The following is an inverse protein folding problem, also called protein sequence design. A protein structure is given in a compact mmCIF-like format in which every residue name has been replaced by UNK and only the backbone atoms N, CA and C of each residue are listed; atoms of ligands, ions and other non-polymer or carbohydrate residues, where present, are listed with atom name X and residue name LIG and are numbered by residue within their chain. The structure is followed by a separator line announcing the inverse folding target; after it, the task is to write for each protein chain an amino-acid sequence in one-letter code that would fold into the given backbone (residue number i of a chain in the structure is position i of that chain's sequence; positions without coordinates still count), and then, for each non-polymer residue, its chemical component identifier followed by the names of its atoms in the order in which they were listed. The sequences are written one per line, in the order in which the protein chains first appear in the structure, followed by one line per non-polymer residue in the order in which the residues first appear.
data_IF_415028953805
#
_entry.id   IF_415028953805
#
_cell.length_a   1.000
_cell.length_b   1.000
_cell.length_c   1.000
_cell.angle_alpha   90.00
_cell.angle_beta   90.00
_cell.angle_gamma   90.00
#
_symmetry.space_group_name_H-M   'P 1'
#
loop_
_entity.id
_entity.type
_entity.pdbx_description
1 polymer ?
#
# COMPACT_ATOMS: atom_id res chain seq x y z
N UNK A 1 44.32 50.62 -8.63
CA UNK A 1 42.89 50.78 -9.84
C UNK A 1 41.88 51.18 -8.61
N UNK A 2 41.01 51.57 -8.96
CA UNK A 2 39.39 52.09 -8.84
C UNK A 2 38.79 51.17 -9.05
N UNK A 3 38.58 50.70 -8.15
CA UNK A 3 36.92 49.35 -7.87
C UNK A 3 35.49 50.25 -8.81
N UNK A 4 35.76 49.75 -10.26
CA UNK A 4 34.38 50.23 -10.72
C UNK A 4 32.96 49.49 -9.90
N UNK A 5 32.12 50.05 -9.32
CA UNK A 5 30.71 50.15 -8.74
C UNK A 5 30.07 48.80 -9.92
N UNK A 6 29.21 48.02 -9.53
CA UNK A 6 28.31 47.46 -10.42
C UNK A 6 27.26 48.66 -10.43
N UNK A 7 26.69 48.69 -12.08
CA UNK A 7 25.90 49.25 -12.78
C UNK A 7 24.42 49.04 -11.16
N UNK A 8 23.73 50.21 -11.18
CA UNK A 8 23.15 50.49 -10.19
C UNK A 8 21.66 49.40 -10.13
N UNK A 9 21.10 49.83 -11.33
CA UNK A 9 20.05 48.65 -11.94
C UNK A 9 20.37 47.57 -12.01
N UNK A 10 21.66 46.48 -12.21
CA UNK A 10 21.72 45.59 -11.92
C UNK A 10 21.90 44.71 -10.17
N UNK A 11 22.44 45.53 -9.75
CA UNK A 11 22.40 45.84 -7.73
C UNK A 11 20.58 45.71 -7.57
N UNK A 12 20.27 46.73 -7.67
CA UNK A 12 18.87 46.91 -7.51
C UNK A 12 17.94 45.60 -8.40
N UNK A 13 18.26 45.14 -8.98
CA UNK A 13 16.86 43.71 -9.76
C UNK A 13 17.71 42.45 -8.87
N UNK A 14 18.70 42.09 -8.27
CA UNK A 14 19.33 41.21 -7.65
C UNK A 14 19.45 40.84 -6.13
N UNK A 15 19.58 42.58 -5.46
CA UNK A 15 19.43 42.98 -4.00
C UNK A 15 17.61 43.78 -3.82
N UNK A 16 16.62 42.84 -3.93
CA UNK A 16 15.73 43.11 -3.28
C UNK A 16 14.96 42.91 -2.52
N UNK A 17 14.61 44.10 -1.18
CA UNK A 17 14.52 43.87 0.46
C UNK A 17 13.19 43.01 0.12
N UNK A 18 13.34 41.73 0.29
CA UNK A 18 12.08 41.02 1.33
C UNK A 18 11.23 41.69 2.19
N UNK A 19 10.11 41.45 1.90
CA UNK A 19 8.46 41.45 3.27
C UNK A 19 9.23 40.79 4.30
N UNK A 20 8.49 40.98 5.32
CA UNK A 20 8.94 40.16 6.88
C UNK A 20 7.94 39.33 6.54
N UNK A 21 8.74 37.76 6.71
CA UNK A 21 8.36 36.45 7.36
C UNK A 21 7.09 36.70 8.01
N UNK A 22 6.25 35.84 7.76
CA UNK A 22 5.12 35.44 8.99
C UNK A 22 5.36 34.90 10.21
N UNK A 23 4.90 35.36 10.98
CA UNK A 23 4.99 35.17 12.53
C UNK A 23 5.13 33.56 12.68
N UNK A 24 4.71 32.72 12.43
CA UNK A 24 4.48 31.51 12.14
C UNK A 24 5.72 30.46 11.38
N UNK A 25 6.19 30.92 10.43
CA UNK A 25 7.24 30.78 9.65
C UNK A 25 7.83 29.99 9.86
N UNK A 26 8.15 28.18 9.61
CA UNK A 26 9.60 27.57 10.22
C UNK A 26 10.52 27.98 9.55
N UNK A 27 11.71 27.77 10.37
CA UNK A 27 12.88 28.06 9.64
C UNK A 27 13.59 26.63 9.47
N UNK A 28 14.14 26.26 8.35
CA UNK A 28 15.01 25.55 7.88
C UNK A 28 16.17 25.14 8.94
N UNK A 29 15.83 23.62 9.42
CA UNK A 29 16.77 23.28 10.57
C UNK A 29 17.91 21.98 10.40
N UNK A 30 18.51 21.95 10.72
CA UNK A 30 20.14 21.26 10.11
C UNK A 30 20.00 20.05 11.01
N UNK A 31 20.20 19.03 10.79
CA UNK A 31 20.32 17.83 11.84
C UNK A 31 21.99 18.12 12.52
N UNK A 32 22.29 18.00 13.46
CA UNK A 32 23.46 17.86 14.04
C UNK A 32 23.79 16.65 14.65
N UNK A 33 24.42 15.99 14.28
CA UNK A 33 25.36 14.77 14.78
C UNK A 33 25.76 14.93 16.07
N UNK A 34 26.36 16.39 16.50
CA UNK A 34 27.52 16.20 17.31
C UNK A 34 26.35 16.82 18.75
N UNK A 35 25.44 16.49 18.75
CA UNK A 35 24.49 17.08 19.65
C UNK A 35 24.41 15.78 20.34
N UNK A 36 24.15 15.02 19.76
CA UNK A 36 23.22 13.93 20.43
C UNK A 36 24.34 13.24 20.75
N UNK A 37 24.56 12.66 22.75
CA UNK A 37 25.77 11.95 22.95
C UNK A 37 25.24 10.55 23.61
N UNK A 38 24.22 10.06 22.60
CA UNK A 38 23.72 8.44 22.45
C UNK A 38 23.86 7.98 21.29
N UNK A 39 23.41 6.51 20.99
CA UNK A 39 23.35 6.46 19.64
C UNK A 39 22.22 6.79 18.94
N UNK A 40 22.04 7.24 18.06
CA UNK A 40 21.01 7.44 17.29
C UNK A 40 20.19 6.81 16.66
N UNK A 41 18.52 7.05 17.29
CA UNK A 41 17.05 5.77 16.78
C UNK A 41 16.76 6.71 15.53
N UNK A 42 16.01 5.57 15.19
CA UNK A 42 14.86 6.38 14.14
C UNK A 42 13.75 7.24 14.74
N UNK A 43 13.55 7.39 15.69
CA UNK A 43 12.74 8.63 16.31
C UNK A 43 14.08 9.90 16.30
N UNK A 44 15.29 9.97 16.50
CA UNK A 44 15.78 10.92 16.15
C UNK A 44 16.35 11.44 14.86
N UNK A 45 16.57 10.77 14.22
CA UNK A 45 16.55 10.99 12.60
C UNK A 45 15.31 11.45 11.96
N UNK A 46 13.73 11.09 12.79
CA UNK A 46 12.32 11.79 12.16
C UNK A 46 12.49 13.05 12.90
N UNK A 47 12.80 13.49 14.11
CA UNK A 47 12.80 15.01 14.64
C UNK A 47 13.59 15.67 14.03
N UNK A 48 14.91 15.26 13.48
CA UNK A 48 16.10 16.15 12.60
C UNK A 48 15.52 16.87 11.08
N UNK A 49 14.64 15.36 10.43
CA UNK A 49 13.83 15.72 9.30
C UNK A 49 12.70 16.43 9.24
N UNK A 50 12.34 17.00 10.45
CA UNK A 50 11.09 17.86 10.30
C UNK A 50 11.20 19.02 9.17
N UNK A 51 12.01 19.46 9.53
CA UNK A 51 12.05 21.56 8.99
C UNK A 51 13.30 21.22 7.87
N UNK A 52 13.88 19.82 7.20
CA UNK A 52 14.88 19.58 6.73
C UNK A 52 14.73 19.69 5.14
N UNK A 53 13.43 20.07 4.52
CA UNK A 53 12.83 20.74 3.81
C UNK A 53 12.99 19.45 2.48
N UNK A 54 12.25 19.57 1.40
CA UNK A 54 12.33 18.13 0.22
C UNK A 54 11.09 17.32 1.01
N UNK A 55 11.63 15.89 0.57
CA UNK A 55 11.04 15.16 1.30
C UNK A 55 11.44 14.40 2.42
N UNK A 56 12.15 14.72 3.11
CA UNK A 56 12.58 14.74 4.15
C UNK A 56 11.40 15.29 5.12
N UNK A 57 10.86 16.42 4.41
CA UNK A 57 9.59 17.18 5.13
C UNK A 57 8.71 16.42 5.06
N UNK A 58 8.16 16.12 3.78
CA UNK A 58 6.83 14.93 3.28
C UNK A 58 6.82 13.99 4.15
N UNK A 59 7.88 13.15 4.36
CA UNK A 59 7.85 12.03 4.71
C UNK A 59 7.79 12.32 6.50
N UNK A 60 8.39 13.37 7.03
CA UNK A 60 7.48 13.79 8.48
C UNK A 60 6.21 14.17 8.85
N UNK A 61 5.81 14.63 7.66
CA UNK A 61 4.76 14.79 7.46
C UNK A 61 3.65 13.94 7.35
N UNK A 62 4.26 12.67 6.57
CA UNK A 62 3.17 10.97 6.95
C UNK A 62 3.20 10.80 8.22
N UNK A 63 4.38 10.90 8.90
CA UNK A 63 4.55 10.39 10.12
C UNK A 63 3.50 11.09 11.08
N UNK A 64 3.38 12.26 10.80
CA UNK A 64 2.81 13.06 11.71
C UNK A 64 1.32 12.77 11.47
N UNK A 65 0.40 12.75 9.89
CA UNK A 65 -0.51 12.14 9.67
C UNK A 65 -1.12 10.73 10.39
N UNK A 66 -0.03 9.63 10.30
CA UNK A 66 -0.20 8.39 10.24
C UNK A 66 -0.34 7.89 11.99
N UNK A 67 0.44 9.23 12.75
CA UNK A 67 -0.29 8.71 14.16
C UNK A 67 -1.19 9.73 14.84
N UNK A 68 -1.70 10.74 14.21
CA UNK A 68 -2.93 11.28 14.44
C UNK A 68 -4.08 10.37 13.67
N UNK A 69 -4.23 9.81 12.84
CA UNK A 69 -4.55 8.30 12.27
C UNK A 69 -4.73 7.22 13.57
N UNK A 70 -3.84 7.37 14.36
CA UNK A 70 -3.91 6.37 15.86
C UNK A 70 -4.49 6.41 16.48
N UNK A 71 -4.12 8.12 17.00
CA UNK A 71 -4.25 8.45 18.06
C UNK A 71 -6.10 9.11 18.71
N UNK A 72 -6.70 9.03 17.29
CA UNK A 72 -8.06 9.41 16.93
C UNK A 72 -8.67 8.59 17.89
N UNK A 73 -9.97 9.01 18.27
CA UNK A 73 -10.88 7.72 18.92
C UNK A 73 -12.18 8.58 18.61
N UNK A 74 -13.58 8.18 18.12
CA UNK A 74 -14.88 8.88 18.46
C UNK A 74 -14.93 9.25 19.80
N UNK A 75 -15.62 10.31 19.86
CA UNK A 75 -15.63 11.08 21.31
C UNK A 75 -16.79 10.40 22.27
N UNK A 76 -17.60 9.75 20.88
CA UNK A 76 -19.13 9.07 21.59
C UNK A 76 -18.85 7.83 21.89
N UNK A 77 -18.38 7.45 20.95
CA UNK A 77 -18.36 5.71 20.73
C UNK A 77 -17.27 5.00 20.74
N UNK A 78 -15.97 5.87 20.91
CA UNK A 78 -14.62 5.23 21.13
C UNK A 78 -13.87 4.90 20.50
N UNK A 79 -14.98 4.84 18.74
CA UNK A 79 -14.65 4.06 17.51
C UNK A 79 -12.80 4.65 17.22
N UNK A 80 -12.49 3.62 16.38
CA UNK A 80 -11.04 4.25 16.04
C UNK A 80 -11.09 4.57 14.42
N UNK A 81 -10.16 5.17 13.67
CA UNK A 81 -9.95 5.74 12.22
C UNK A 81 -10.08 4.56 11.71
N UNK A 82 -10.93 4.22 10.36
CA UNK A 82 -10.80 3.20 9.85
C UNK A 82 -9.40 3.52 8.69
N UNK A 83 -8.77 2.98 8.82
CA UNK A 83 -7.48 2.80 8.04
C UNK A 83 -7.50 1.73 7.07
N UNK A 84 -7.57 2.58 5.58
CA UNK A 84 -6.92 1.15 4.10
C UNK A 84 -6.15 1.62 4.17
N UNK A 85 -5.60 0.24 3.86
CA UNK A 85 -4.37 0.51 3.04
C UNK A 85 -4.20 -0.43 1.73
N UNK A 86 -3.24 0.17 1.41
CA UNK A 86 -3.07 0.28 -0.37
C UNK A 86 -1.92 -0.37 -0.98
N UNK A 87 -1.44 -1.70 -1.24
CA UNK A 87 -0.11 -1.58 -1.63
C UNK A 87 -0.04 -2.32 -3.10
N UNK A 88 0.85 -2.36 -4.04
CA UNK A 88 1.08 -3.25 -5.06
C UNK A 88 1.79 -4.63 -4.97
N UNK A 89 2.21 -5.13 -5.90
CA UNK A 89 2.36 -6.63 -6.14
C UNK A 89 3.90 -6.80 -5.47
N UNK A 90 4.75 -5.58 -5.90
CA UNK A 90 6.07 -5.80 -5.86
C UNK A 90 6.94 -5.36 -4.67
N UNK A 91 5.76 -4.84 -3.79
CA UNK A 91 6.05 -4.37 -2.41
C UNK A 91 6.23 -6.11 -1.59
N UNK A 92 5.17 -6.99 -1.95
CA UNK A 92 4.95 -8.35 -1.39
C UNK A 92 5.90 -9.24 -1.94
N UNK A 93 6.54 -8.91 -3.16
CA UNK A 93 7.79 -9.79 -3.83
C UNK A 93 8.95 -9.04 -2.79
N UNK A 94 9.04 -8.10 -2.23
CA UNK A 94 10.17 -7.51 -1.72
C UNK A 94 10.23 -7.86 -0.40
N UNK A 95 11.01 -7.61 0.68
CA UNK A 95 11.36 -7.46 1.97
C UNK A 95 10.48 -6.84 2.92
N UNK A 96 9.44 -6.22 1.95
CA UNK A 96 8.74 -4.97 3.12
C UNK A 96 7.17 -6.31 3.19
N UNK A 97 6.85 -7.37 2.68
CA UNK A 97 6.05 -7.89 3.30
C UNK A 97 6.35 -7.91 4.84
N UNK A 98 7.27 -8.44 5.43
CA UNK A 98 7.22 -8.61 6.66
C UNK A 98 6.88 -7.70 7.36
N UNK A 99 7.19 -6.10 6.90
CA UNK A 99 6.66 -4.68 7.53
C UNK A 99 4.72 -4.71 7.58
N UNK A 100 4.36 -5.40 6.26
CA UNK A 100 2.72 -5.38 5.90
C UNK A 100 1.99 -6.89 7.09
N UNK A 101 3.01 -7.35 6.74
CA UNK A 101 2.42 -8.54 7.90
C UNK A 101 2.00 -8.21 9.58
N UNK A 102 3.45 -8.14 9.44
CA UNK A 102 3.40 -7.18 10.91
C UNK A 102 2.03 -6.07 11.33
N UNK A 103 1.88 -5.39 10.35
CA UNK A 103 0.59 -4.17 10.71
C UNK A 103 -0.54 -4.92 10.54
N UNK A 104 -0.83 -6.21 9.79
CA UNK A 104 -1.93 -6.51 9.22
C UNK A 104 -2.40 -7.73 11.02
N UNK A 105 -1.13 -8.57 11.21
CA UNK A 105 -1.31 -9.39 12.68
C UNK A 105 -1.60 -8.37 13.44
N UNK A 106 -0.73 -7.22 13.97
CA UNK A 106 -1.47 -6.42 15.24
C UNK A 106 -2.84 -5.19 14.95
N UNK A 107 -3.41 -5.89 13.80
CA UNK A 107 -4.69 -5.35 13.82
C UNK A 107 -4.60 -3.71 13.37
N UNK A 108 -3.33 -2.59 13.06
CA UNK A 108 -3.07 -1.44 12.61
C UNK A 108 -3.87 -1.29 11.25
N UNK A 109 -4.36 -2.20 10.63
CA UNK A 109 -5.38 -1.58 9.62
C UNK A 109 -6.68 -2.32 9.58
N UNK A 110 -7.46 -1.63 8.80
CA UNK A 110 -9.22 -1.85 8.84
C UNK A 110 -8.96 -2.90 7.55
N UNK A 111 -8.94 -2.58 6.64
CA UNK A 111 -9.24 -2.86 5.19
C UNK A 111 -7.86 -3.02 4.15
N UNK A 112 -7.79 -4.17 3.04
CA UNK A 112 -6.44 -4.06 2.47
C UNK A 112 -7.04 -4.40 1.02
N UNK A 113 -6.36 -3.18 0.18
CA UNK A 113 -6.30 -3.56 -1.31
C UNK A 113 -5.76 -3.87 -1.86
N UNK A 114 -5.01 -4.79 -2.87
CA UNK A 114 -3.81 -5.05 -3.61
C UNK A 114 -4.10 -5.35 -5.11
N UNK A 115 -3.37 -5.74 -5.52
CA UNK A 115 -3.24 -6.18 -7.08
C UNK A 115 -3.14 -8.06 -7.04
N UNK A 116 -3.12 -8.90 -8.07
CA UNK A 116 -3.09 -9.97 -8.15
C UNK A 116 -2.28 -10.65 -7.68
N UNK A 117 -0.95 -10.21 -7.96
CA UNK A 117 0.14 -10.55 -7.78
C UNK A 117 0.81 -10.15 -6.22
N UNK A 118 0.15 -9.13 -5.62
CA UNK A 118 -0.09 -9.34 -4.51
C UNK A 118 -0.31 -9.90 -3.44
N UNK A 119 -1.37 -10.74 -4.06
CA UNK A 119 -2.08 -11.74 -3.08
C UNK A 119 -1.06 -12.98 -3.57
N UNK A 120 -0.77 -13.27 -4.95
CA UNK A 120 -0.33 -14.90 -5.14
C UNK A 120 1.07 -14.60 -4.43
N UNK A 121 2.15 -13.77 -4.39
CA UNK A 121 3.42 -13.72 -4.35
C UNK A 121 3.43 -13.74 -2.91
N UNK A 122 2.21 -13.43 -2.01
CA UNK A 122 2.31 -13.66 -0.52
C UNK A 122 2.45 -15.68 -0.29
N UNK A 123 2.14 -16.20 -1.24
CA UNK A 123 1.33 -17.28 -0.80
C UNK A 123 2.64 -18.34 -1.71
N UNK A 124 2.97 -17.98 -2.39
CA UNK A 124 4.18 -18.09 -3.24
C UNK A 124 5.63 -18.32 -2.30
N UNK A 125 5.25 -17.58 -1.63
CA UNK A 125 6.50 -16.86 -0.54
C UNK A 125 6.25 -17.81 0.80
N UNK A 126 5.60 -18.45 1.03
CA UNK A 126 5.38 -19.37 1.83
C UNK A 126 5.55 -20.77 1.34
N UNK A 127 5.62 -21.26 0.05
CA UNK A 127 5.45 -21.98 -0.51
C UNK A 127 7.30 -22.46 -1.18
N UNK A 128 7.89 -21.41 -1.47
CA UNK A 128 9.42 -21.33 -1.89
C UNK A 128 9.97 -19.74 -2.02
N UNK A 129 11.59 -19.78 -1.58
CA UNK A 129 11.88 -18.35 -1.70
C UNK A 129 12.46 -17.60 -2.75
N UNK A 130 12.32 -16.74 -2.73
CA UNK A 130 12.82 -15.75 -3.51
C UNK A 130 13.87 -15.04 -3.25
N UNK A 131 14.99 -14.86 -4.05
CA UNK A 131 16.00 -14.51 -3.99
C UNK A 131 16.48 -13.27 -4.61
N UNK A 132 18.12 -12.79 -3.95
CA UNK A 132 17.96 -11.30 -4.62
C UNK A 132 19.20 -11.42 -5.96
N UNK A 133 19.26 -10.65 -6.64
CA UNK A 133 19.43 -10.86 -8.11
C UNK A 133 19.71 -9.22 -8.21
N UNK A 134 19.74 -9.34 -9.72
CA UNK A 134 20.47 -7.61 -10.30
C UNK A 134 19.33 -7.53 -11.32
N UNK A 135 19.31 -6.12 -11.01
CA UNK A 135 18.29 -5.01 -12.09
C UNK A 135 19.21 -5.50 -13.97
N UNK A 136 20.43 -5.61 -13.90
CA UNK A 136 20.85 -5.79 -15.02
C UNK A 136 21.19 -7.41 -15.57
N UNK A 137 20.20 -8.31 -14.58
CA UNK A 137 20.38 -9.80 -14.92
C UNK A 137 19.93 -10.15 -16.77
N UNK A 138 20.09 -10.71 -17.21
CA UNK A 138 19.94 -11.12 -18.53
C UNK A 138 18.57 -11.87 -18.60
N UNK A 139 17.36 -11.39 -19.30
CA UNK A 139 16.18 -11.72 -18.94
C UNK A 139 16.47 -13.36 -19.67
N UNK A 140 17.05 -13.03 -21.21
CA UNK A 140 17.01 -15.04 -21.85
C UNK A 140 17.65 -15.80 -21.42
N UNK A 141 18.65 -15.45 -20.12
CA UNK A 141 19.47 -16.15 -19.58
C UNK A 141 18.62 -16.72 -18.43
N UNK A 142 17.74 -15.87 -18.05
CA UNK A 142 17.32 -16.25 -16.63
C UNK A 142 15.72 -17.10 -17.04
N UNK A 143 15.62 -16.71 -18.11
CA UNK A 143 14.41 -17.62 -18.89
C UNK A 143 14.49 -19.16 -19.29
N UNK A 144 15.51 -19.19 -19.81
CA UNK A 144 16.63 -20.87 -20.24
C UNK A 144 16.37 -21.75 -18.52
N UNK A 145 16.99 -20.84 -17.89
CA UNK A 145 17.29 -21.28 -16.24
C UNK A 145 15.93 -21.81 -15.66
N UNK A 146 14.82 -21.57 -16.02
CA UNK A 146 13.62 -21.19 -15.14
C UNK A 146 13.11 -20.27 -14.31
N UNK A 147 13.67 -18.96 -14.06
CA UNK A 147 13.82 -17.99 -13.23
C UNK A 147 13.30 -16.80 -13.79
N UNK A 148 12.49 -16.45 -13.10
CA UNK A 148 11.67 -15.22 -13.35
C UNK A 148 12.09 -13.84 -12.25
N UNK A 149 12.36 -12.57 -13.38
CA UNK A 149 12.83 -11.55 -12.68
C UNK A 149 11.89 -10.26 -11.96
N UNK A 150 11.99 -9.68 -11.21
CA UNK A 150 11.00 -8.50 -10.49
C UNK A 150 12.18 -7.68 -9.96
N UNK A 151 12.72 -6.22 -10.95
CA UNK A 151 13.41 -5.56 -10.15
C UNK A 151 14.87 -6.43 -10.33
N UNK A 152 15.70 -6.38 -8.82
CA UNK A 152 16.65 -7.03 -8.42
C UNK A 152 16.10 -8.28 -7.66
N UNK A 153 14.60 -8.75 -7.56
CA UNK A 153 14.12 -10.24 -6.83
C UNK A 153 14.59 -11.42 -8.41
N UNK A 154 14.68 -12.49 -7.76
CA UNK A 154 14.44 -13.58 -8.68
C UNK A 154 13.66 -14.89 -8.08
N UNK A 155 12.98 -15.25 -8.64
CA UNK A 155 11.75 -15.85 -8.25
C UNK A 155 11.45 -17.94 -9.08
N UNK A 156 12.01 -18.51 -8.82
CA UNK A 156 12.41 -19.17 -9.74
C UNK A 156 10.77 -20.19 -9.72
N UNK A 157 10.98 -20.52 -10.90
CA UNK A 157 9.51 -21.13 -11.56
C UNK A 157 8.67 -22.14 -10.87
N UNK A 158 10.07 -23.06 -9.91
CA UNK A 158 9.19 -23.91 -9.59
C UNK A 158 8.61 -23.72 -8.11
N UNK A 159 8.45 -22.91 -7.69
CA UNK A 159 7.55 -21.69 -6.90
C UNK A 159 6.27 -22.16 -7.84
N UNK A 160 6.17 -20.88 -8.72
CA UNK A 160 4.91 -21.31 -9.26
C UNK A 160 4.11 -22.65 -9.42
N UNK A 161 5.15 -23.81 -10.04
CA UNK A 161 4.45 -25.20 -9.77
C UNK A 161 3.74 -25.43 -8.66
N UNK A 162 4.54 -24.96 -7.66
CA UNK A 162 4.01 -25.25 -6.00
C UNK A 162 3.26 -24.88 -5.78
N UNK A 163 2.99 -23.85 -6.28
CA UNK A 163 1.33 -22.47 -6.04
C UNK A 163 0.46 -23.35 -6.52
N UNK A 164 -0.03 -24.10 -8.23
CA UNK A 164 -0.15 -24.86 -8.44
C UNK A 164 -0.91 -25.78 -7.70
N UNK A 165 0.20 -27.01 -7.62
CA UNK A 165 -0.20 -27.89 -7.22
C UNK A 165 -0.88 -27.77 -5.42
N UNK A 166 -0.80 -26.27 -4.87
CA UNK A 166 -1.46 -26.10 -3.48
C UNK A 166 -2.58 -25.63 -3.82
N UNK A 167 -2.73 -24.64 -4.72
CA UNK A 167 -4.13 -23.76 -5.15
C UNK A 167 -5.33 -24.95 -5.81
N UNK A 168 -5.18 -25.45 -6.69
CA UNK A 168 -6.15 -26.06 -7.72
C UNK A 168 -6.62 -27.16 -6.47
N UNK A 169 -5.95 -27.56 -6.02
CA UNK A 169 -7.10 -28.43 -5.04
C UNK A 169 -7.76 -27.67 -4.27
N UNK A 170 -7.71 -26.45 -3.74
CA UNK A 170 -8.49 -25.55 -3.19
C UNK A 170 -9.61 -25.25 -3.72
N UNK A 171 -9.61 -24.79 -5.59
CA UNK A 171 -10.41 -24.46 -6.33
C UNK A 171 -11.61 -25.17 -6.69
N UNK A 172 -11.06 -26.69 -6.47
CA UNK A 172 -11.84 -27.68 -6.63
C UNK A 172 -12.90 -28.10 -5.52
N UNK A 173 -12.36 -27.94 -4.45
CA UNK A 173 -13.32 -27.93 -3.32
C UNK A 173 -14.16 -26.37 -3.08
N UNK A 174 -13.88 -25.40 -3.69
CA UNK A 174 -14.18 -24.10 -3.89
C UNK A 174 -15.48 -24.60 -4.83
N UNK A 175 -14.94 -24.95 -5.87
CA UNK A 175 -16.38 -25.37 -6.99
C UNK A 175 -17.23 -26.65 -6.81
N UNK A 176 -17.08 -27.34 -5.91
CA UNK A 176 -18.08 -28.79 -5.00
C UNK A 176 -19.47 -27.63 -3.85
N UNK A 177 -18.55 -26.88 -3.32
CA UNK A 177 -18.99 -26.09 -2.16
C UNK A 177 -20.11 -24.86 -3.09
N UNK A 178 -19.64 -24.58 -4.17
CA UNK A 178 -20.56 -23.79 -5.32
C UNK A 178 -21.76 -24.37 -5.76
N UNK A 179 -21.21 -25.37 -6.35
CA UNK A 179 -22.07 -26.38 -7.33
C UNK A 179 -23.67 -27.27 -5.73
N UNK A 180 -23.05 -27.52 -4.69
CA UNK A 180 -23.53 -28.02 -3.81
C UNK A 180 -24.57 -26.99 -2.84
N UNK A 181 -24.52 -26.15 -3.31
CA UNK A 181 -25.42 -25.23 -2.20
C UNK A 181 -25.98 -24.23 -3.74
N UNK A 182 -26.22 -25.13 -4.75
CA UNK A 182 -26.70 -24.08 -6.18
C UNK A 182 -28.40 -24.31 -5.31
N UNK A 183 -28.92 -23.01 -5.73
CA UNK A 183 -30.91 -23.47 -5.08
C UNK A 183 -30.92 -23.24 -3.85
N UNK A 184 -30.13 -22.90 -2.94
CA UNK A 184 -30.42 -22.99 -1.76
C UNK A 184 -30.68 -21.68 -1.35
N UNK A 185 -30.83 -21.35 0.46
CA UNK A 185 -31.18 -20.27 0.64
C UNK A 185 -29.57 -19.51 1.18
N UNK A 186 -28.76 -20.95 1.13
CA UNK A 186 -27.19 -20.36 1.51
C UNK A 186 -26.65 -20.28 0.29
N UNK A 187 -27.10 -20.02 -0.98
CA UNK A 187 -26.05 -20.08 -2.18
C UNK A 187 -24.70 -19.56 -1.93
N UNK A 188 -23.51 -20.32 -2.47
CA UNK A 188 -22.08 -20.08 -1.89
C UNK A 188 -21.94 -19.12 -3.05
N UNK A 189 -21.81 -17.31 -3.06
CA UNK A 189 -20.85 -17.02 -3.97
C UNK A 189 -19.84 -16.63 -3.52
N UNK A 190 -18.92 -17.10 -4.70
CA UNK A 190 -17.64 -16.32 -4.71
C UNK A 190 -17.29 -14.76 -5.14
N UNK A 191 -16.56 -14.44 -4.30
CA UNK A 191 -15.84 -12.57 -4.37
C UNK A 191 -13.85 -12.80 -4.57
N UNK A 192 -13.45 -12.40 -4.96
CA UNK A 192 -12.03 -11.52 -4.54
C UNK A 192 -11.78 -12.04 -3.31
N UNK A 193 -12.28 -11.24 -2.48
CA UNK A 193 -12.45 -11.26 -0.73
C UNK A 193 -12.75 -12.02 -0.22
N UNK A 194 -13.91 -13.01 -0.53
CA UNK A 194 -14.00 -14.61 -0.62
C UNK A 194 -12.68 -15.41 -0.21
N UNK A 195 -12.30 -15.22 -1.69
CA UNK A 195 -11.31 -16.36 -2.27
C UNK A 195 -10.20 -16.34 -1.56
N UNK A 196 -9.66 -14.81 -0.94
CA UNK A 196 -8.37 -14.48 -0.50
C UNK A 196 -8.51 -14.64 0.89
N UNK A 197 -9.85 -14.63 1.73
CA UNK A 197 -9.94 -15.05 2.68
C UNK A 197 -9.66 -16.65 2.92
N UNK A 198 -10.72 -17.65 1.94
CA UNK A 198 -10.15 -19.02 1.76
C UNK A 198 -8.68 -19.15 2.09
N UNK A 199 -7.87 -18.56 0.97
CA UNK A 199 -6.32 -18.88 1.14
C UNK A 199 -6.05 -18.60 1.95
N UNK A 200 -6.24 -17.55 2.59
CA UNK A 200 -5.25 -17.51 4.16
C UNK A 200 -5.99 -18.20 4.55
N UNK A 201 -7.06 -18.90 4.95
CA UNK A 201 -7.45 -19.86 5.68
C UNK A 201 -6.59 -21.02 5.14
N UNK A 202 -6.24 -21.54 3.73
CA UNK A 202 -5.85 -22.90 3.65
C UNK A 202 -4.48 -22.86 3.76
N UNK A 203 -3.69 -22.03 3.43
CA UNK A 203 -1.98 -21.78 3.60
C UNK A 203 -1.72 -21.74 5.25
N UNK A 204 -2.51 -21.43 5.88
CA UNK A 204 -1.80 -22.16 7.79
C UNK A 204 -0.85 -21.49 7.77
N UNK A 205 0.03 -20.80 7.88
CA UNK A 205 1.81 -19.69 7.93
C UNK A 205 1.60 -18.62 8.43
N UNK A 206 2.34 -18.41 9.44
CA UNK A 206 2.10 -17.00 10.20
C UNK A 206 3.04 -16.13 9.48
N UNK A 207 3.68 -16.52 7.87
CA UNK A 207 4.69 -15.70 7.64
C UNK A 207 4.12 -14.89 6.55
N UNK A 208 2.33 -15.45 6.28
CA UNK A 208 1.73 -14.83 5.23
C UNK A 208 0.85 -13.97 6.06
N UNK A 209 1.04 -12.63 4.72
CA UNK A 209 0.08 -11.64 5.08
C UNK A 209 -1.62 -12.13 5.26
N UNK A 210 -2.01 -13.12 4.65
CA UNK A 210 -3.09 -13.49 4.20
C UNK A 210 -3.96 -14.12 5.31
N UNK A 211 -2.83 -14.95 5.89
CA UNK A 211 -3.38 -15.71 7.52
C UNK A 211 -3.56 -14.89 8.07
N UNK A 212 -2.92 -13.59 8.63
CA UNK A 212 -3.60 -12.46 9.50
C UNK A 212 -4.25 -12.17 9.44
N UNK A 213 -4.86 -11.58 7.99
CA UNK A 213 -5.89 -11.00 7.90
C UNK A 213 -6.69 -11.76 7.87
N UNK A 214 -7.22 -13.32 7.41
CA UNK A 214 -8.23 -13.74 8.31
C UNK A 214 -8.43 -14.37 9.57
N UNK A 215 -7.49 -14.43 10.22
CA UNK A 215 -7.07 -14.78 11.66
C UNK A 215 -7.74 -13.62 12.59
N UNK A 216 -7.80 -12.04 11.60
CA UNK A 216 -7.94 -10.90 12.65
C UNK A 216 -9.22 -10.43 11.78
N UNK A 217 -9.81 -11.46 10.77
CA UNK A 217 -10.88 -10.42 10.43
C UNK A 217 -10.69 -9.47 9.48
N UNK A 218 -9.74 -8.85 8.86
CA UNK A 218 -9.14 -8.24 7.89
C UNK A 218 -9.80 -8.18 6.62
N UNK A 219 -10.65 -7.44 5.99
CA UNK A 219 -11.15 -7.76 4.48
C UNK A 219 -9.68 -7.34 3.48
N UNK A 220 -9.71 -7.92 2.67
CA UNK A 220 -8.67 -7.92 1.13
C UNK A 220 -9.35 -7.28 0.35
N UNK A 221 -9.23 -7.34 -0.41
CA UNK A 221 -9.98 -6.54 -1.77
C UNK A 221 -8.95 -6.59 -3.04
N UNK A 222 -9.08 -7.07 -4.27
CA UNK A 222 -8.68 -7.25 -5.26
C UNK A 222 -9.61 -7.14 -6.52
N UNK A 223 -9.65 -6.13 -7.14
CA UNK A 223 -10.72 -5.78 -7.80
C UNK A 223 -10.22 -6.49 -9.18
N UNK A 224 -8.98 -6.73 -9.90
CA UNK A 224 -8.22 -7.38 -10.87
C UNK A 224 -7.89 -8.71 -10.18
N UNK A 225 -8.49 -9.45 -9.36
CA UNK A 225 -7.71 -10.95 -9.03
C UNK A 225 -6.91 -11.92 -10.08
N UNK A 226 -7.92 -11.56 -11.68
CA UNK A 226 -7.25 -12.69 -12.00
C UNK A 226 -5.80 -12.02 -12.95
N UNK A 227 -5.66 -11.09 -12.80
CA UNK A 227 -4.36 -10.02 -13.73
C UNK A 227 -3.15 -10.56 -12.76
N UNK A 228 -2.55 -11.82 -12.85
CA UNK A 228 -1.19 -12.68 -12.40
C UNK A 228 -1.54 -14.54 -12.44
N UNK A 229 -0.55 -14.87 -11.46
CA UNK A 229 -0.21 -16.35 -11.91
C UNK A 229 -1.79 -17.08 -11.07
N UNK A 230 -2.68 -16.48 -10.18
CA UNK A 230 -3.86 -17.19 -10.05
C UNK A 230 -4.85 -17.12 -10.74
N UNK A 231 -5.16 -16.24 -11.84
CA UNK A 231 -5.73 -15.94 -12.93
C UNK A 231 -5.38 -16.97 -14.17
N UNK A 232 -4.24 -17.44 -14.25
CA UNK A 232 -3.28 -18.48 -14.92
C UNK A 232 -3.93 -19.74 -14.09
N UNK A 233 -4.15 -19.99 -13.06
CA UNK A 233 -4.59 -21.45 -12.09
C UNK A 233 -6.43 -21.52 -12.28
N UNK A 234 -7.00 -19.80 -12.75
CA UNK A 234 -8.11 -20.09 -13.19
C UNK A 234 -8.84 -20.54 -13.90
N UNK A 235 -7.83 -19.90 -15.13
CA UNK A 235 -8.17 -20.47 -16.43
C UNK A 235 -7.52 -21.91 -16.70
N UNK A 236 -6.86 -22.69 -15.97
CA UNK A 236 -6.57 -23.94 -16.37
C UNK A 236 -7.49 -24.62 -15.89
N UNK A 237 -7.78 -24.50 -14.19
CA UNK A 237 -9.03 -24.88 -13.92
C UNK A 237 -10.57 -24.99 -14.64
N UNK A 238 -10.76 -23.94 -15.51
CA UNK A 238 -12.16 -23.75 -16.37
C UNK A 238 -11.82 -25.26 -17.03
N UNK A 239 -10.72 -25.90 -17.67
CA UNK A 239 -10.56 -27.00 -18.49
C UNK A 239 -10.90 -28.61 -18.02
N UNK A 240 -10.32 -27.96 -16.66
CA UNK A 240 -9.91 -28.92 -15.72
C UNK A 240 -11.77 -29.55 -15.26
N UNK A 241 -12.38 -28.45 -15.34
CA UNK A 241 -13.64 -28.83 -14.10
C UNK A 241 -14.55 -28.31 -15.45
N UNK A 242 -14.37 -28.74 -16.34
CA UNK A 242 -15.42 -28.57 -17.10
C UNK A 242 -16.36 -29.81 -17.29
N UNK A 243 -17.86 -29.50 -17.47
CA UNK A 243 -18.29 -28.19 -17.78
C UNK A 243 -19.33 -27.17 -16.84
N UNK A 244 -18.47 -27.61 -15.68
CA UNK A 244 -18.77 -27.00 -14.39
C UNK A 244 -17.63 -25.81 -14.00
N UNK A 245 -17.93 -24.40 -13.54
CA UNK A 245 -16.86 -23.01 -13.92
C UNK A 245 -17.25 -22.35 -12.39
N UNK A 246 -15.83 -22.62 -11.84
CA UNK A 246 -16.23 -20.98 -10.51
C UNK A 246 -16.62 -20.22 -11.58
N UNK A 247 -17.56 -19.39 -10.30
CA UNK A 247 -17.97 -18.12 -10.73
C UNK A 247 -17.11 -17.08 -10.15
N UNK A 248 -17.03 -16.05 -10.18
CA UNK A 248 -16.46 -15.23 -9.01
C UNK A 248 -17.43 -13.55 -9.33
N UNK A 249 -17.76 -13.30 -8.26
CA UNK A 249 -18.57 -11.61 -8.22
C UNK A 249 -17.56 -11.07 -8.15
N UNK A 250 -17.93 -9.96 -8.61
CA UNK A 250 -17.21 -8.30 -8.13
C UNK A 250 -17.81 -7.58 -7.73
N UNK A 251 -19.05 -7.41 -7.65
CA UNK A 251 -20.35 -6.79 -7.47
C UNK A 251 -20.31 -6.33 -6.11
N UNK A 252 -20.23 -7.89 -5.39
CA UNK A 252 -20.57 -8.00 -3.70
C UNK A 252 -19.35 -7.17 -3.24
N UNK A 253 -18.22 -7.05 -3.49
CA UNK A 253 -16.92 -6.12 -3.02
C UNK A 253 -17.31 -5.00 -3.40
N UNK A 254 -17.72 -4.39 -4.38
CA UNK A 254 -18.03 -3.36 -3.97
C UNK A 254 -18.90 -2.48 -3.23
N UNK A 255 -19.56 -3.39 -3.03
CA UNK A 255 -20.60 -2.99 -1.85
C UNK A 255 -19.61 -3.19 -0.25
N UNK A 256 -19.12 -3.62 -0.60
CA UNK A 256 -18.61 -4.42 1.36
C UNK A 256 -17.56 -3.39 1.26
N UNK A 257 -16.69 -3.35 0.41
CA UNK A 257 -15.70 -1.85 0.80
C UNK A 257 -16.22 -0.19 0.82
N UNK A 258 -17.36 -0.11 -0.03
CA UNK A 258 -18.31 1.45 0.10
C UNK A 258 -18.78 1.23 1.61
N UNK A 259 -19.21 -0.01 1.60
CA UNK A 259 -20.20 0.51 2.99
C UNK A 259 -19.30 0.51 4.58
N UNK A 260 -18.10 -0.52 4.41
CA UNK A 260 -17.05 -0.11 5.59
C UNK A 260 -16.61 1.27 5.53
N UNK A 261 -16.38 1.71 3.96
CA UNK A 261 -16.00 3.29 3.93
C UNK A 261 -16.85 4.46 4.40
N UNK A 262 -18.48 4.04 4.32
CA UNK A 262 -19.79 4.63 4.57
C UNK A 262 -19.82 5.28 5.71
N UNK A 263 -19.79 3.73 6.89
CA UNK A 263 -19.99 3.41 8.32
C UNK A 263 -18.98 4.20 8.99
N UNK A 264 -17.33 4.15 8.26
CA UNK A 264 -16.60 4.64 9.10
C UNK A 264 -16.83 6.13 9.84
N UNK A 265 -16.45 6.23 11.33
CA UNK A 265 -17.00 7.66 12.15
C UNK A 265 -15.47 8.77 11.38
N UNK A 266 -14.41 7.95 11.46
CA UNK A 266 -13.22 8.80 10.46
C UNK A 266 -12.59 7.68 9.47
N UNK A 267 -12.33 8.32 8.54
CA UNK A 267 -11.03 7.48 7.82
C UNK A 267 -9.75 8.28 7.54
N UNK A 268 -8.77 7.03 6.67
CA UNK A 268 -7.78 7.33 6.88
C UNK A 268 -7.36 6.40 5.43
N UNK A 269 -6.19 7.03 4.75
CA UNK A 269 -5.45 6.62 3.33
C UNK A 269 -4.24 5.97 3.74
N UNK A 270 -3.88 4.80 3.59
CA UNK A 270 -2.00 4.61 3.10
C UNK A 270 -1.66 3.90 2.09
N UNK A 271 -1.80 4.45 0.78
CA UNK A 271 -0.86 3.88 -0.14
C UNK A 271 0.53 3.98 -0.41
N UNK A 272 0.70 2.49 -0.62
CA UNK A 272 1.90 2.42 -1.32
C UNK A 272 1.75 1.76 -2.65
N UNK A 273 2.21 2.85 -3.60
CA UNK A 273 2.30 2.61 -5.08
C UNK A 273 0.83 3.72 -5.64
N UNK A 274 0.35 2.62 -6.61
CA UNK A 274 -0.88 3.74 -7.24
C UNK A 274 -1.51 2.58 -8.08
N UNK A 275 -2.13 3.48 -9.16
CA UNK A 275 -3.09 2.91 -10.12
C UNK A 275 -4.51 2.46 -9.14
N UNK A 276 -4.87 0.74 -9.15
CA UNK A 276 -6.36 0.48 -9.18
C UNK A 276 -6.03 0.68 -7.57
N UNK A 277 -4.99 0.00 -6.64
CA UNK A 277 -5.40 0.06 -5.67
C UNK A 277 -5.56 1.34 -5.15
N UNK A 278 -4.91 2.28 -5.00
CA UNK A 278 -5.49 3.72 -5.06
C UNK A 278 -6.63 4.16 -5.40
N UNK A 279 -6.91 4.16 -6.67
CA UNK A 279 -8.16 4.81 -6.87
C UNK A 279 -9.91 4.27 -6.56
N UNK A 280 -9.28 2.36 -6.16
CA UNK A 280 -10.27 1.54 -5.46
C UNK A 280 -10.96 2.34 -4.26
N UNK A 281 -9.46 2.80 -3.13
CA UNK A 281 -9.63 3.13 -1.79
C UNK A 281 -10.54 4.70 -2.09
N UNK A 282 -9.68 5.15 -3.05
CA UNK A 282 -10.27 6.65 -3.24
C UNK A 282 -11.44 6.91 -3.40
N UNK A 283 -12.32 5.70 -4.41
CA UNK A 283 -13.36 5.64 -5.08
C UNK A 283 -14.34 5.08 -3.99
N UNK A 284 -14.26 4.26 -3.27
CA UNK A 284 -14.81 4.06 -1.55
C UNK A 284 -14.74 5.09 0.00
N UNK A 285 -13.78 6.01 -0.51
CA UNK A 285 -14.11 7.07 0.28
C UNK A 285 -14.59 8.31 -0.28
N UNK A 286 -15.01 8.29 -1.52
CA UNK A 286 -15.78 9.21 -2.50
C UNK A 286 -17.32 8.86 -1.77
N UNK A 287 -17.81 7.69 -1.62
CA UNK A 287 -19.09 7.41 -1.15
C UNK A 287 -19.38 7.80 0.18
N UNK A 288 -18.49 8.40 1.35
CA UNK A 288 -18.85 9.15 2.51
C UNK A 288 -18.42 10.59 2.29
N UNK A 289 -17.90 11.05 1.27
CA UNK A 289 -17.51 12.47 1.12
C UNK A 289 -16.16 12.69 1.05
N UNK A 290 -14.99 11.74 1.33
CA UNK A 290 -13.99 11.89 1.00
C UNK A 290 -13.43 11.07 2.78
N UNK A 291 -12.35 11.15 2.88
CA UNK A 291 -11.38 10.61 3.91
C UNK A 291 -10.68 12.00 4.80
N UNK A 292 -10.42 12.07 5.61
CA UNK A 292 -10.17 12.99 6.86
C UNK A 292 -8.35 12.73 6.56
N UNK A 293 -7.93 11.84 6.16
CA UNK A 293 -6.07 11.64 5.86
C UNK A 293 -5.96 11.22 5.08
N UNK A 294 -5.42 11.46 4.22
CA UNK A 294 -4.47 10.32 3.25
C UNK A 294 -3.00 10.46 3.11
N UNK A 295 -1.79 9.18 3.32
CA UNK A 295 -0.66 9.37 2.86
C UNK A 295 -0.68 8.72 1.72
N UNK A 296 0.15 8.75 0.23
CA UNK A 296 0.77 8.69 -1.04
C UNK A 296 2.05 8.09 -0.46
N UNK A 297 2.53 6.94 -1.23
CA UNK A 297 3.90 7.19 -1.27
C UNK A 297 4.54 6.25 -2.42
N UNK A 298 5.01 6.84 -3.87
CA UNK A 298 4.95 6.40 -4.77
C UNK A 298 6.20 7.45 -4.98
N UNK A 299 6.94 6.57 -6.60
CA UNK A 299 7.71 7.35 -7.74
C UNK A 299 7.09 7.86 -8.77
N UNK A 300 5.77 7.98 -9.24
CA UNK A 300 4.88 8.46 -9.81
C UNK A 300 4.85 9.56 -9.40
N UNK A 301 5.26 10.90 -11.36
CA UNK A 301 5.20 12.06 -11.16
C UNK A 301 3.78 13.01 -12.07
N UNK A 302 3.21 13.82 -11.85
CA UNK A 302 2.05 14.35 -12.37
C UNK A 302 2.08 14.17 -13.67
N UNK A 303 3.44 14.75 -14.39
CA UNK A 303 2.93 14.98 -15.72
C UNK A 303 2.95 14.22 -16.85
N UNK A 304 3.04 12.57 -16.80
CA UNK A 304 2.08 11.87 -17.19
C UNK A 304 0.74 11.17 -17.32
N UNK A 305 0.01 12.23 -16.34
CA UNK A 305 -1.62 11.93 -15.85
C UNK A 305 -1.81 10.82 -15.23
N UNK A 306 -0.99 9.74 -15.36
CA UNK A 306 -1.10 8.32 -14.19
C UNK A 306 -1.97 9.01 -12.94
N UNK A 307 -2.85 7.71 -12.57
CA UNK A 307 -3.07 7.98 -11.32
C UNK A 307 -2.46 7.81 -9.74
N UNK A 308 -1.15 7.35 -9.98
CA UNK A 308 0.05 7.40 -9.66
C UNK A 308 0.42 8.46 -9.41
N UNK A 309 1.03 9.26 -10.64
CA UNK A 309 1.89 10.55 -10.33
C UNK A 309 0.35 11.34 -9.46
N UNK A 310 -0.79 11.24 -9.55
CA UNK A 310 -1.74 12.74 -9.13
C UNK A 310 -1.74 12.58 -7.89
N UNK A 311 -1.65 14.16 -7.34
CA UNK A 311 -1.39 14.66 -6.08
C UNK A 311 -2.36 14.42 -4.64
N UNK A 312 -2.71 14.71 -3.58
CA UNK A 312 -4.08 14.09 -3.11
C UNK A 312 -4.97 15.25 -3.51
N UNK A 313 -4.33 16.82 -3.47
CA UNK A 313 -5.35 17.94 -4.07
C UNK A 313 -6.51 17.49 -4.96
N UNK A 314 -5.82 16.49 -5.72
CA UNK A 314 -6.63 16.27 -7.43
C UNK A 314 -7.73 15.25 -6.35
N UNK A 315 -7.41 14.48 -5.73
CA UNK A 315 -8.68 13.39 -5.39
C UNK A 315 -9.87 14.49 -4.25
N UNK A 316 -9.16 15.76 -3.47
CA UNK A 316 -9.90 16.27 -2.98
C UNK A 316 -10.94 17.15 -4.47
N UNK A 317 -10.84 17.51 -5.51
CA UNK A 317 -11.89 17.94 -6.42
C UNK A 317 -12.38 16.99 -6.90
N UNK A 318 -12.13 15.69 -6.75
CA UNK A 318 -13.16 14.80 -7.09
C UNK A 318 -14.19 14.45 -5.63
N UNK A 319 -13.86 14.88 -4.16
CA UNK A 319 -14.79 14.28 -3.31
C UNK A 319 -13.65 13.42 -2.73
N UNK A 320 -13.22 12.53 -3.20
CA UNK A 320 -12.07 11.42 -2.69
C UNK A 320 -11.44 11.98 -1.18
N UNK A 321 -10.83 12.79 -0.98
CA UNK A 321 -10.38 13.58 0.33
C UNK A 321 -11.03 15.13 0.61
N UNK A 322 -11.28 14.71 1.78
CA UNK A 322 -12.37 16.22 2.19
C UNK A 322 -11.35 17.12 2.13
N UNK A 323 -11.87 18.49 1.82
CA UNK A 323 -11.58 19.94 2.00
C UNK A 323 -10.88 20.03 3.04
N UNK A 324 -9.70 20.54 3.16
CA UNK A 324 -9.13 20.44 4.43
C UNK A 324 -8.45 19.58 4.86
N UNK A 325 -8.66 18.14 4.68
CA UNK A 325 -7.84 17.05 5.27
C UNK A 325 -6.35 16.97 5.37
N UNK A 326 -5.72 16.34 6.36
CA UNK A 326 -4.61 16.37 6.41
C UNK A 326 -4.02 15.12 5.28
N UNK A 327 -3.30 15.59 4.23
CA UNK A 327 -2.42 14.94 3.34
C UNK A 327 -1.46 15.15 2.57
N UNK A 328 -0.80 13.93 2.44
CA UNK A 328 0.87 14.25 1.93
C UNK A 328 1.23 13.35 0.88
N UNK A 329 1.87 13.52 -0.18
CA UNK A 329 2.46 12.81 -1.00
C UNK A 329 4.32 12.43 -0.37
N UNK A 330 4.95 11.70 -0.71
CA UNK A 330 6.54 11.11 -0.22
C UNK A 330 6.53 10.55 -1.67
N UNK A 331 7.39 11.36 -2.19
CA UNK A 331 8.01 10.80 -3.55
C UNK A 331 9.19 9.88 -3.74
N UNK A 332 8.98 9.06 -2.63
CA UNK A 332 9.93 8.07 -2.85
C UNK A 332 9.63 6.12 -2.93
N UNK A 333 10.78 5.62 -3.13
CA UNK A 333 10.35 4.51 -3.21
C UNK A 333 9.95 4.03 -1.85
N UNK A 334 9.03 2.64 -1.73
CA UNK A 334 8.27 2.25 -0.66
C UNK A 334 9.34 1.92 0.53
N UNK A 335 10.46 0.51 -0.37
CA UNK A 335 10.91 0.13 0.80
C UNK A 335 11.85 0.30 1.40
N UNK A 336 12.63 1.22 0.47
CA UNK A 336 13.49 2.40 1.67
C UNK A 336 12.63 3.11 2.61
N UNK A 337 11.15 3.86 2.38
CA UNK A 337 10.69 4.49 3.34
C UNK A 337 9.88 4.12 4.10
N UNK A 338 8.83 3.49 4.22
CA UNK A 338 8.02 2.83 4.62
C UNK A 338 8.07 2.28 6.25
N UNK A 339 9.39 1.90 6.23
CA UNK A 339 9.76 0.97 7.46
C UNK A 339 10.51 1.71 8.51
N UNK A 340 10.72 3.07 8.03
CA UNK A 340 11.24 4.25 8.65
C UNK A 340 9.62 4.81 9.21
N UNK A 341 9.06 5.16 8.40
CA UNK A 341 7.64 5.47 8.93
C UNK A 341 6.88 4.61 10.02
N UNK A 342 7.15 3.05 10.00
CA UNK A 342 6.25 2.25 10.48
C UNK A 342 7.12 2.41 11.79
N UNK A 343 8.44 2.46 11.70
CA UNK A 343 9.26 2.86 13.22
C UNK A 343 9.56 3.99 13.83
N UNK A 344 8.40 4.92 13.37
CA UNK A 344 8.15 6.06 13.98
C UNK A 344 6.51 6.21 14.32
N UNK A 345 6.05 5.45 14.18
CA UNK A 345 3.95 5.26 14.27
C UNK A 345 3.95 3.79 14.96
N UNK A 346 3.54 3.03 14.24
CA UNK A 346 2.90 1.69 14.15
C UNK A 346 4.02 1.08 15.25
N UNK A 347 4.81 1.32 14.87
CA UNK A 347 6.12 0.26 16.36
C UNK A 347 6.92 1.13 16.91
N UNK A 348 6.29 2.49 17.49
CA UNK A 348 7.02 3.09 18.04
C UNK A 348 7.36 2.88 19.58
N UNK A 349 6.32 2.37 19.62
CA UNK A 349 6.00 1.93 21.56
C UNK A 349 6.43 0.24 22.21
N UNK A 350 7.06 -0.55 20.48
CA UNK A 350 7.19 -1.70 20.55
C UNK A 350 8.83 -2.24 20.85
#
# INVERSE_FOLDING_TARGET
MAGQSAPSGAKDAVLVKSQDMPADAQKVEELDFNKLNRPITAHDLFMGMRHMGFQASAMSEAIRIINEMQAWKDPETGDKTTIFLGYTSNLISSGLRGVLRWLVEHKHVSAIVTTAGGIEEDFIKCLGETYMGSFSAVGADLRKKGLNRIGNLVVPNANYCAFEDWVVPILDKMLEEQEASKGTDDQVSWTPSKIIRRLGKEINDERSVYYWAYKNDIPVFCPALTDGSLGDMLYFHTFKSSPQQLKVDIVEDIRKINTISVRAKRAGMIILGGGVVKHHIANACLMRNGAESAVYINTGQEFDGSDAGARPDEAVSWGKIKIGADSVKVYMEATACFPFIVANTFAKDT
#
